data_IF_937960914666
#
_entry.id   IF_937960914666
#
_cell.length_a   1.000
_cell.length_b   1.000
_cell.length_c   1.000
_cell.angle_alpha   90.00
_cell.angle_beta   90.00
_cell.angle_gamma   90.00
#
_symmetry.space_group_name_H-M   'P 1'
#
loop_
_entity.id
_entity.type
_entity.pdbx_description
1 polymer ?
#
# COMPACT_ATOMS: atom_id res chain seq x y z
N UNK A 1 -7.81 -29.60 17.86
CA UNK A 1 -7.12 -28.45 16.94
C UNK A 1 -6.74 -27.21 17.97
N UNK A 2 -5.54 -26.87 17.50
CA UNK A 2 -5.13 -25.58 18.30
C UNK A 2 -5.02 -24.60 17.41
N UNK A 3 -5.31 -23.42 17.85
CA UNK A 3 -6.13 -21.88 17.45
C UNK A 3 -5.16 -20.57 18.36
N UNK A 4 -5.35 -19.59 17.89
CA UNK A 4 -5.04 -18.55 18.40
C UNK A 4 -6.40 -17.75 18.16
N UNK A 5 -6.63 -17.20 19.85
CA UNK A 5 -7.45 -15.82 19.32
C UNK A 5 -6.60 -14.59 20.04
N UNK A 6 -7.27 -13.34 19.16
CA UNK A 6 -6.67 -12.08 19.97
C UNK A 6 -8.27 -11.63 20.61
N UNK A 7 -8.50 -11.00 21.82
CA UNK A 7 -9.69 -10.94 22.46
C UNK A 7 -10.05 -9.14 22.74
N UNK A 8 -8.49 -8.85 22.83
CA UNK A 8 -8.58 -7.31 22.57
C UNK A 8 -8.81 -6.42 21.02
N UNK A 9 -9.65 -6.46 20.96
CA UNK A 9 -9.77 -5.11 19.78
C UNK A 9 -8.84 -4.40 19.19
N UNK A 10 -8.19 -4.58 18.39
CA UNK A 10 -7.28 -3.64 17.69
C UNK A 10 -6.40 -3.53 18.41
N UNK A 11 -5.83 -4.93 19.15
CA UNK A 11 -4.93 -5.59 19.69
C UNK A 11 -4.39 -6.68 19.20
N UNK A 12 -3.17 -7.31 18.84
CA UNK A 12 -2.66 -8.32 18.04
C UNK A 12 -1.55 -8.75 19.07
N UNK A 13 -0.90 -8.26 20.31
CA UNK A 13 -0.08 -8.80 21.32
C UNK A 13 -0.88 -9.07 21.90
N UNK A 14 -2.01 -9.80 22.51
CA UNK A 14 -2.38 -10.12 23.55
C UNK A 14 -3.16 -11.41 22.92
N UNK A 15 -2.92 -12.54 23.25
CA UNK A 15 -2.85 -13.81 22.38
C UNK A 15 -3.16 -15.04 23.49
N UNK A 16 -4.75 -15.96 23.07
CA UNK A 16 -5.01 -17.05 24.29
C UNK A 16 -4.70 -17.77 23.06
N UNK A 17 -3.95 -18.95 23.61
CA UNK A 17 -3.64 -20.03 22.95
C UNK A 17 -4.93 -21.45 22.93
N UNK A 18 -5.73 -21.52 22.16
CA UNK A 18 -6.77 -22.46 22.68
C UNK A 18 -6.76 -23.63 21.65
N UNK A 19 -7.41 -24.24 22.78
CA UNK A 19 -7.63 -25.92 22.39
C UNK A 19 -9.19 -26.27 21.82
N UNK A 20 -9.85 -26.89 20.72
CA UNK A 20 -11.01 -26.83 20.79
C UNK A 20 -11.32 -28.62 19.56
N UNK A 21 -12.39 -29.03 19.83
CA UNK A 21 -12.63 -30.47 18.77
C UNK A 21 -12.74 -29.88 17.24
N UNK A 22 -12.12 -30.26 16.73
CA UNK A 22 -12.73 -29.53 14.82
C UNK A 22 -13.93 -30.75 14.71
N UNK A 23 -15.21 -30.31 14.08
CA UNK A 23 -15.81 -31.16 14.03
C UNK A 23 -16.31 -30.79 12.27
N UNK A 24 -16.31 -29.84 12.08
CA UNK A 24 -16.33 -29.84 9.98
C UNK A 24 -15.41 -29.11 10.06
N UNK A 25 -15.12 -29.15 8.75
CA UNK A 25 -14.66 -27.81 7.10
C UNK A 25 -15.84 -27.58 6.70
N UNK A 26 -15.87 -25.90 6.45
CA UNK A 26 -16.97 -25.64 5.30
C UNK A 26 -16.50 -24.34 4.64
N UNK A 27 -17.15 -24.41 3.17
CA UNK A 27 -17.23 -23.33 2.49
C UNK A 27 -17.80 -22.45 2.99
N UNK A 28 -17.11 -21.22 3.30
CA UNK A 28 -18.26 -19.64 3.94
C UNK A 28 -17.88 -19.11 2.73
N UNK A 29 -19.12 -18.18 2.36
CA UNK A 29 -18.75 -17.24 1.34
C UNK A 29 -19.50 -16.15 1.93
N UNK A 30 -18.71 -15.28 1.54
CA UNK A 30 -18.95 -13.92 2.42
C UNK A 30 -19.61 -12.74 1.38
N UNK A 31 -20.18 -11.88 2.14
CA UNK A 31 -21.37 -10.67 1.58
C UNK A 31 -20.72 -10.42 0.10
N UNK A 32 -19.00 -10.19 0.12
CA UNK A 32 -18.51 -9.94 -1.31
C UNK A 32 -18.54 -10.72 -2.59
N UNK A 33 -19.19 -12.37 -2.37
CA UNK A 33 -18.81 -13.09 -3.03
C UNK A 33 -17.64 -14.21 -2.57
N UNK A 34 -16.75 -13.94 -1.91
CA UNK A 34 -15.59 -14.84 -1.62
C UNK A 34 -16.00 -15.67 -1.11
N UNK A 35 -15.60 -17.03 -1.74
CA UNK A 35 -15.46 -18.41 -0.45
C UNK A 35 -14.28 -18.80 0.27
N UNK A 36 -14.39 -19.18 0.91
CA UNK A 36 -13.48 -19.18 2.03
C UNK A 36 -13.52 -20.58 2.66
N UNK A 37 -12.33 -21.83 2.72
CA UNK A 37 -12.79 -22.84 3.52
C UNK A 37 -12.19 -22.54 4.77
N UNK A 38 -13.44 -23.11 5.85
CA UNK A 38 -13.31 -22.65 7.47
C UNK A 38 -13.38 -23.75 8.09
N UNK A 39 -12.38 -24.08 8.70
CA UNK A 39 -12.22 -25.01 10.46
C UNK A 39 -13.78 -24.87 11.27
N UNK A 40 -14.46 -25.86 11.60
CA UNK A 40 -15.41 -25.62 12.41
C UNK A 40 -15.53 -26.05 13.48
N UNK A 41 -15.32 -25.63 14.84
CA UNK A 41 -15.59 -26.08 16.03
C UNK A 41 -16.72 -25.69 16.87
N UNK A 42 -16.79 -26.78 18.01
CA UNK A 42 -17.73 -26.84 18.62
C UNK A 42 -17.01 -26.25 20.40
N UNK A 43 -18.08 -25.09 21.05
CA UNK A 43 -17.42 -24.25 22.08
C UNK A 43 -18.60 -23.53 22.74
N UNK A 44 -18.53 -23.62 23.72
CA UNK A 44 -19.60 -22.94 25.10
C UNK A 44 -19.03 -21.11 24.58
N UNK A 45 -20.19 -20.35 24.23
CA UNK A 45 -20.48 -19.07 24.39
C UNK A 45 -20.89 -18.69 25.54
N UNK A 46 -20.43 -17.86 26.51
CA UNK A 46 -20.86 -17.16 27.69
C UNK A 46 -21.20 -15.11 27.01
N UNK A 47 -22.93 -14.88 27.08
CA UNK A 47 -22.74 -13.79 27.08
C UNK A 47 -24.05 -13.45 28.51
N UNK A 48 -23.37 -12.73 28.84
CA UNK A 48 -23.95 -11.61 30.41
C UNK A 48 -24.18 -13.55 31.22
N UNK A 49 -24.92 -14.04 31.57
CA UNK A 49 -25.59 -14.89 32.47
C UNK A 49 -25.24 -15.95 31.98
N UNK A 50 -26.25 -15.72 30.22
CA UNK A 50 -26.17 -16.98 29.35
C UNK A 50 -24.98 -18.10 29.17
N UNK A 51 -25.23 -19.23 29.17
CA UNK A 51 -23.78 -20.12 28.41
C UNK A 51 -24.67 -21.21 27.70
N UNK A 52 -24.08 -21.21 26.29
CA UNK A 52 -24.97 -22.46 25.64
C UNK A 52 -23.76 -22.56 24.89
N UNK A 53 -23.69 -23.84 24.45
CA UNK A 53 -22.55 -24.81 23.22
C UNK A 53 -23.31 -23.68 21.57
N UNK A 54 -21.96 -23.21 20.79
CA UNK A 54 -22.12 -23.10 19.64
C UNK A 54 -21.14 -23.56 18.83
N UNK A 55 -21.59 -23.78 17.26
CA UNK A 55 -20.86 -23.94 16.13
C UNK A 55 -20.12 -22.87 15.70
N UNK A 56 -18.57 -22.81 15.65
CA UNK A 56 -18.06 -21.73 15.33
C UNK A 56 -16.96 -21.99 14.18
N UNK A 57 -16.81 -20.79 13.14
CA UNK A 57 -16.36 -21.21 12.19
C UNK A 57 -14.81 -20.29 12.25
N UNK A 58 -13.96 -20.86 11.81
CA UNK A 58 -12.33 -19.99 12.52
C UNK A 58 -11.87 -18.97 11.14
N UNK A 59 -11.46 -18.31 11.12
CA UNK A 59 -11.49 -17.43 9.57
C UNK A 59 -10.25 -16.12 10.79
N UNK A 60 -8.73 -15.72 9.66
CA UNK A 60 -8.76 -14.59 10.22
C UNK A 60 -9.37 -13.04 9.97
N UNK A 61 -9.60 -12.24 11.01
CA UNK A 61 -10.31 -11.28 11.04
C UNK A 61 -9.25 -10.31 11.63
N UNK A 62 -7.68 -10.02 11.21
CA UNK A 62 -7.42 -9.04 11.97
C UNK A 62 -7.74 -7.68 11.18
N UNK A 63 -7.99 -7.73 9.98
CA UNK A 63 -8.36 -6.00 8.54
C UNK A 63 -9.75 -6.07 9.38
N UNK A 64 -10.53 -6.65 10.59
CA UNK A 64 -12.01 -6.09 10.08
C UNK A 64 -12.23 -5.49 11.65
N UNK A 65 -12.74 -4.49 11.96
CA UNK A 65 -13.59 -3.66 12.81
C UNK A 65 -13.85 -4.89 14.19
N UNK A 66 -14.45 -5.88 13.92
CA UNK A 66 -14.85 -7.05 15.05
C UNK A 66 -13.92 -8.12 15.01
N UNK A 67 -13.50 -8.79 16.16
CA UNK A 67 -12.57 -10.11 15.98
C UNK A 67 -13.71 -11.48 16.04
N UNK A 68 -14.65 -10.99 16.27
CA UNK A 68 -15.93 -11.88 16.29
C UNK A 68 -17.13 -11.42 15.62
N UNK A 69 -18.28 -12.50 14.87
CA UNK A 69 -19.67 -12.04 14.68
C UNK A 69 -20.32 -13.32 15.13
N UNK A 70 -21.29 -12.86 15.76
CA UNK A 70 -22.21 -13.87 16.22
C UNK A 70 -23.38 -13.81 15.09
N UNK A 71 -23.59 -15.42 14.74
CA UNK A 71 -24.32 -15.47 13.92
C UNK A 71 -25.73 -15.59 14.42
N UNK A 72 -26.65 -15.77 13.47
CA UNK A 72 -28.07 -15.66 13.45
C UNK A 72 -28.54 -16.98 14.37
N UNK A 73 -28.01 -17.92 13.76
CA UNK A 73 -28.02 -19.66 14.24
C UNK A 73 -27.99 -19.96 16.45
N UNK A 74 -26.59 -18.78 16.67
CA UNK A 74 -25.92 -18.97 18.06
C UNK A 74 -26.94 -17.94 19.16
N UNK A 75 -27.84 -16.94 17.99
CA UNK A 75 -28.72 -15.87 18.96
C UNK A 75 -30.53 -16.12 18.93
N UNK A 76 -30.72 -17.51 17.90
CA UNK A 76 -32.46 -17.77 18.20
C UNK A 76 -32.76 -18.40 19.55
N UNK A 77 -33.91 -17.49 20.03
CA UNK A 77 -34.47 -18.11 21.35
C UNK A 77 -33.35 -17.47 22.21
N UNK A 78 -31.92 -16.66 22.53
CA UNK A 78 -31.73 -16.29 23.23
C UNK A 78 -31.24 -15.10 23.56
N UNK A 79 -31.48 -13.92 22.37
CA UNK A 79 -30.56 -12.96 22.52
C UNK A 79 -31.59 -12.21 21.25
N UNK A 80 -32.20 -11.00 22.09
CA UNK A 80 -32.35 -9.61 21.29
C UNK A 80 -31.83 -8.54 21.03
N UNK A 81 -31.58 -8.23 19.61
CA UNK A 81 -30.58 -7.23 19.35
C UNK A 81 -31.12 -5.67 19.37
N UNK A 82 -30.85 -5.06 19.89
CA UNK A 82 -31.28 -3.50 20.38
C UNK A 82 -30.28 -2.67 19.40
N UNK A 83 -30.56 -2.09 18.31
CA UNK A 83 -29.67 -1.62 17.62
C UNK A 83 -29.10 -0.30 17.94
N UNK A 84 -30.17 0.26 18.69
CA UNK A 84 -29.62 1.86 19.84
C UNK A 84 -28.43 1.66 20.39
N UNK A 85 -28.08 0.41 21.16
CA UNK A 85 -27.50 0.28 21.57
C UNK A 85 -25.80 -0.30 21.79
N UNK A 86 -24.26 0.04 22.59
CA UNK A 86 -23.57 -0.54 22.11
C UNK A 86 -22.98 -0.34 23.30
N UNK A 87 -22.03 -1.90 23.47
CA UNK A 87 -20.76 -2.13 24.44
C UNK A 87 -21.76 -2.16 26.15
N UNK A 88 -23.04 -3.01 25.66
CA UNK A 88 -23.94 -3.23 26.77
C UNK A 88 -22.56 -4.23 28.04
N UNK A 89 -22.48 -4.92 27.84
CA UNK A 89 -21.49 -5.55 28.92
C UNK A 89 -20.13 -5.14 28.99
N UNK A 90 -19.85 -3.65 28.53
CA UNK A 90 -18.33 -3.27 28.54
C UNK A 90 -17.38 -3.91 27.13
N UNK A 91 -16.12 -3.36 27.31
CA UNK A 91 -15.15 -3.47 26.52
C UNK A 91 -14.06 -4.55 27.29
N UNK A 92 -13.50 -5.92 26.11
CA UNK A 92 -12.30 -6.30 27.09
C UNK A 92 -11.06 -5.59 27.47
N UNK A 93 -10.64 -5.02 28.21
CA UNK A 93 -9.36 -4.99 28.75
C UNK A 93 -8.24 -6.27 29.63
N UNK A 94 -7.67 -5.84 29.46
CA UNK A 94 -6.39 -6.32 29.83
C UNK A 94 -6.52 -6.94 31.33
N UNK A 95 -7.06 -6.09 32.37
CA UNK A 95 -7.49 -6.48 33.46
C UNK A 95 -8.06 -7.58 33.67
N UNK A 96 -9.55 -7.38 32.79
CA UNK A 96 -10.43 -8.85 32.41
C UNK A 96 -10.39 -10.19 32.07
N UNK A 97 -8.80 -9.74 31.17
CA UNK A 97 -8.26 -11.33 30.56
C UNK A 97 -7.96 -11.85 31.72
N UNK A 98 -7.02 -11.24 32.84
CA UNK A 98 -6.70 -11.89 33.86
C UNK A 98 -7.77 -13.11 34.33
N UNK A 99 -8.87 -12.89 34.85
CA UNK A 99 -9.77 -12.93 35.59
C UNK A 99 -10.68 -14.38 34.40
N UNK A 100 -10.20 -13.83 33.50
CA UNK A 100 -11.26 -15.00 32.19
C UNK A 100 -10.59 -16.20 31.59
N UNK A 101 -9.22 -15.70 31.70
CA UNK A 101 -8.00 -16.68 31.03
C UNK A 101 -6.85 -17.22 31.97
N UNK A 102 -6.84 -18.45 32.58
CA UNK A 102 -5.50 -18.62 32.88
C UNK A 102 -4.19 -18.64 32.37
N UNK A 103 -4.42 -18.64 30.77
CA UNK A 103 -3.66 -18.99 30.12
C UNK A 103 -3.59 -17.87 28.79
N UNK A 104 -3.01 -16.95 28.92
CA UNK A 104 -2.77 -15.60 28.12
C UNK A 104 -1.57 -15.58 27.86
N UNK A 105 -1.42 -15.32 26.87
CA UNK A 105 0.39 -14.69 26.72
C UNK A 105 0.29 -13.28 25.96
N UNK A 106 1.29 -12.60 26.64
CA UNK A 106 1.38 -11.25 25.71
C UNK A 106 2.54 -11.08 24.98
N UNK A 107 2.90 -11.19 23.81
CA UNK A 107 3.52 -11.48 23.15
C UNK A 107 4.36 -9.95 22.50
N UNK A 108 4.91 -10.06 23.02
CA UNK A 108 6.18 -8.90 23.28
C UNK A 108 7.05 -8.60 22.00
N UNK A 109 6.94 -9.83 20.49
CA UNK A 109 7.50 -9.44 19.75
C UNK A 109 7.23 -8.36 18.71
N UNK A 110 6.75 -6.68 19.51
CA UNK A 110 6.34 -5.75 18.35
C UNK A 110 8.14 -5.64 17.89
N UNK A 111 7.48 -5.40 16.76
CA UNK A 111 8.93 -5.41 15.72
C UNK A 111 8.98 -3.43 16.05
N UNK A 112 10.37 -2.78 15.91
CA UNK A 112 10.72 -1.38 15.72
C UNK A 112 10.57 -0.69 14.51
N UNK A 113 9.76 -0.07 14.46
CA UNK A 113 9.48 0.03 12.71
C UNK A 113 9.61 1.39 12.49
N UNK A 114 10.73 1.93 11.78
CA UNK A 114 10.63 3.98 11.30
C UNK A 114 9.28 4.04 10.05
N UNK A 115 8.97 5.22 10.45
CA UNK A 115 8.23 5.23 9.22
C UNK A 115 9.29 6.79 8.42
N UNK A 116 9.76 6.47 7.82
CA UNK A 116 10.65 7.59 6.88
C UNK A 116 10.43 8.59 6.45
N UNK A 117 9.55 9.76 6.56
CA UNK A 117 9.02 10.77 5.83
C UNK A 117 9.02 12.58 6.65
N UNK A 118 8.42 12.96 6.02
CA UNK A 118 8.62 14.46 5.63
C UNK A 118 7.47 15.71 6.48
N UNK A 119 6.42 14.45 6.58
CA UNK A 119 5.51 15.42 6.97
C UNK A 119 4.17 14.24 8.02
N UNK A 120 4.41 14.09 9.52
CA UNK A 120 3.59 13.11 10.50
C UNK A 120 2.16 13.21 9.88
N UNK A 121 1.63 14.76 9.79
CA UNK A 121 0.27 15.10 9.24
C UNK A 121 -0.74 14.61 8.43
N UNK A 122 -0.03 13.87 7.40
CA UNK A 122 -0.71 13.02 6.08
C UNK A 122 -1.16 12.30 6.72
N UNK A 123 -2.33 12.27 6.44
CA UNK A 123 -3.56 11.07 6.55
C UNK A 123 -2.95 9.51 6.42
N UNK A 124 -1.87 9.89 5.41
CA UNK A 124 -1.90 7.84 5.04
C UNK A 124 -0.50 7.95 6.15
N UNK A 125 0.55 8.64 6.42
CA UNK A 125 1.42 8.77 7.35
C UNK A 125 0.59 8.18 8.99
N UNK A 126 -0.18 8.64 9.32
CA UNK A 126 -0.98 8.86 10.54
C UNK A 126 -1.55 7.58 10.44
N UNK A 127 -2.26 6.49 9.65
CA UNK A 127 -3.10 5.58 9.14
C UNK A 127 -1.66 4.61 9.25
N UNK A 128 -0.82 4.77 8.59
CA UNK A 128 0.37 3.62 8.44
C UNK A 128 0.84 3.38 10.15
N UNK A 129 1.09 4.48 11.14
CA UNK A 129 1.57 4.40 12.78
C UNK A 129 0.39 3.69 13.19
N UNK A 130 -0.83 4.24 12.79
CA UNK A 130 -1.49 3.63 13.90
C UNK A 130 -2.23 2.51 13.64
N UNK A 131 -1.87 1.76 12.51
CA UNK A 131 -1.99 0.74 11.95
C UNK A 131 -0.84 -0.38 12.46
N UNK A 132 0.57 -0.28 12.49
CA UNK A 132 1.48 -0.73 13.38
C UNK A 132 1.76 -0.76 14.81
N UNK A 133 1.09 0.39 15.34
CA UNK A 133 0.42 0.24 17.19
C UNK A 133 -0.33 -0.49 17.43
N UNK A 134 -1.98 -0.88 16.40
CA UNK A 134 -2.87 -1.71 16.47
C UNK A 134 -2.25 -3.54 16.64
N UNK A 135 -1.20 -3.44 15.35
CA UNK A 135 -0.49 -4.71 15.20
C UNK A 135 0.71 -4.78 16.35
N UNK A 136 0.83 -3.85 17.17
CA UNK A 136 1.28 -4.29 18.29
C UNK A 136 3.40 -4.17 18.28
N UNK A 137 3.54 -3.09 17.55
CA UNK A 137 4.88 -2.47 16.58
C UNK A 137 5.30 -1.41 17.46
N UNK A 138 6.42 -0.85 17.83
CA UNK A 138 6.53 0.00 18.32
C UNK A 138 6.89 1.03 17.09
N UNK A 139 6.13 1.78 16.57
CA UNK A 139 6.67 2.72 15.37
C UNK A 139 6.72 4.42 15.67
N UNK A 140 7.71 4.22 15.12
CA UNK A 140 8.54 5.55 15.15
C UNK A 140 8.80 6.28 13.84
N UNK A 141 8.10 7.73 14.02
CA UNK A 141 8.10 8.69 12.83
C UNK A 141 9.71 9.28 12.83
N UNK A 142 10.23 9.35 11.63
CA UNK A 142 11.67 9.51 11.53
C UNK A 142 11.21 10.82 10.38
N UNK A 143 11.42 12.05 10.87
CA UNK A 143 11.91 13.37 9.89
C UNK A 143 12.65 12.88 9.38
N UNK A 144 12.80 12.70 7.83
CA UNK A 144 13.67 12.30 6.72
C UNK A 144 14.89 14.04 6.77
N UNK A 145 14.16 14.94 7.19
CA UNK A 145 15.26 16.20 7.52
C UNK A 145 15.50 16.73 8.71
N UNK A 146 15.14 15.68 9.60
CA UNK A 146 16.29 15.73 10.77
C UNK A 146 17.40 14.67 11.05
N UNK A 147 17.09 13.89 10.09
CA UNK A 147 18.09 13.02 9.87
C UNK A 147 19.26 12.86 9.55
N UNK A 148 20.55 12.56 9.94
CA UNK A 148 21.99 12.86 9.33
C UNK A 148 22.79 11.78 9.07
N UNK A 149 23.89 11.43 8.19
CA UNK A 149 24.39 9.65 8.59
C UNK A 149 26.08 10.07 8.81
N UNK A 150 26.33 9.02 9.62
CA UNK A 150 27.85 8.96 9.37
C UNK A 150 28.18 7.45 8.65
N UNK A 151 29.44 7.37 7.79
CA UNK A 151 29.40 6.99 6.56
C UNK A 151 30.89 6.33 7.23
N UNK A 152 30.75 5.02 7.84
CA UNK A 152 31.93 4.42 8.55
C UNK A 152 31.78 2.83 7.90
N UNK A 153 32.81 2.36 7.53
CA UNK A 153 32.83 1.12 7.32
C UNK A 153 32.91 0.37 8.53
N UNK A 154 33.07 0.35 9.35
CA UNK A 154 32.56 -0.88 10.37
C UNK A 154 31.46 -0.36 10.90
N UNK A 155 30.99 1.09 11.22
CA UNK A 155 30.12 1.44 12.23
C UNK A 155 29.22 3.12 11.82
N UNK A 156 28.70 1.76 10.62
CA UNK A 156 27.50 2.75 9.73
C UNK A 156 26.57 3.36 10.80
N UNK A 157 26.61 4.63 10.97
CA UNK A 157 25.04 5.74 11.77
C UNK A 157 24.00 6.39 10.91
N UNK A 158 23.00 6.16 11.61
CA UNK A 158 22.28 7.22 11.60
C UNK A 158 22.25 8.54 12.72
N UNK A 159 22.17 9.46 12.51
CA UNK A 159 21.36 10.42 14.12
C UNK A 159 20.50 10.96 13.61
N UNK A 160 19.78 11.73 14.54
CA UNK A 160 18.66 12.05 14.91
C UNK A 160 18.74 13.41 15.17
N UNK A 161 17.97 14.07 15.07
CA UNK A 161 18.14 15.93 15.70
C UNK A 161 18.23 15.50 17.23
N UNK A 162 19.30 16.57 17.41
CA UNK A 162 19.82 16.33 18.86
C UNK A 162 21.10 15.29 19.41
N UNK A 163 21.47 14.73 17.97
CA UNK A 163 22.69 13.95 18.37
C UNK A 163 22.42 12.41 18.57
N UNK A 164 20.65 12.13 18.50
CA UNK A 164 20.08 10.69 19.20
C UNK A 164 20.65 9.49 17.71
N UNK A 165 21.50 8.47 18.46
CA UNK A 165 21.90 7.53 16.94
C UNK A 165 20.24 6.62 17.23
N UNK A 166 20.08 6.83 15.64
CA UNK A 166 18.91 5.80 15.71
C UNK A 166 19.35 4.18 15.42
N UNK A 167 19.30 3.46 16.29
CA UNK A 167 19.53 1.81 16.52
C UNK A 167 18.32 0.93 17.18
N UNK A 168 18.37 0.07 16.36
CA UNK A 168 17.92 -1.49 17.26
C UNK A 168 16.70 -1.23 16.28
N UNK A 169 16.49 -0.65 15.16
CA UNK A 169 15.44 -0.62 14.33
C UNK A 169 15.15 -2.22 13.85
N UNK A 170 14.21 -3.09 13.78
CA UNK A 170 13.90 -4.03 12.71
C UNK A 170 13.12 -3.80 11.33
N UNK A 171 12.54 -2.35 10.82
CA UNK A 171 12.42 -2.09 9.99
C UNK A 171 12.07 -1.20 9.47
N UNK A 172 12.27 0.06 8.34
CA UNK A 172 11.80 0.90 7.42
C UNK A 172 11.33 1.17 6.81
N UNK A 173 9.83 1.79 6.75
CA UNK A 173 8.43 2.25 6.24
C UNK A 173 9.30 3.89 4.68
N UNK A 174 9.71 3.59 4.02
CA UNK A 174 10.00 4.99 3.30
C UNK A 174 9.15 5.61 2.75
N UNK A 175 8.79 6.70 3.31
CA UNK A 175 7.66 7.76 2.38
C UNK A 175 8.14 8.82 1.59
N UNK A 176 9.03 8.53 1.01
CA UNK A 176 10.10 9.70 0.48
C UNK A 176 8.97 10.53 -0.79
N UNK A 177 9.07 12.03 -0.55
CA UNK A 177 8.50 12.82 -1.77
C UNK A 177 9.26 13.27 -2.69
N UNK A 178 8.66 13.45 -4.11
CA UNK A 178 9.62 13.86 -4.93
C UNK A 178 10.99 14.38 -4.98
N UNK A 179 10.66 15.45 -4.44
CA UNK A 179 11.24 16.53 -4.31
C UNK A 179 12.68 16.53 -3.24
N UNK A 180 12.48 15.20 -2.56
CA UNK A 180 13.62 15.05 -1.71
C UNK A 180 13.81 13.55 -1.89
N UNK A 181 13.48 13.32 -3.23
CA UNK A 181 14.30 11.86 -3.05
C UNK A 181 15.76 11.38 -3.47
N UNK A 182 16.68 11.93 -3.80
CA UNK A 182 17.87 11.74 -3.36
C UNK A 182 18.45 11.62 -2.13
N UNK A 183 18.07 12.65 -1.32
CA UNK A 183 18.57 12.51 0.14
C UNK A 183 17.58 11.00 1.23
N UNK A 184 15.98 11.08 0.85
CA UNK A 184 15.28 10.13 1.24
C UNK A 184 16.11 8.88 0.85
N UNK A 185 16.56 8.46 -0.25
CA UNK A 185 16.99 6.98 -0.63
C UNK A 185 18.13 7.14 -0.71
N UNK A 186 19.44 8.24 0.11
CA UNK A 186 20.03 8.19 0.36
C UNK A 186 20.00 7.55 1.90
N UNK A 187 19.63 8.13 3.03
CA UNK A 187 19.07 7.73 4.02
C UNK A 187 18.50 6.56 4.64
N UNK A 188 17.69 5.84 3.13
CA UNK A 188 17.31 4.28 3.00
C UNK A 188 18.21 3.52 2.81
N UNK A 189 19.26 3.83 1.69
CA UNK A 189 20.51 3.04 2.00
C UNK A 189 21.15 2.91 2.83
N UNK A 190 21.34 3.81 4.14
CA UNK A 190 22.10 3.75 5.20
C UNK A 190 21.28 2.50 6.25
N UNK A 191 19.74 2.72 6.34
CA UNK A 191 19.62 1.83 7.25
C UNK A 191 19.96 0.34 6.52
N UNK A 192 19.63 0.27 5.19
CA UNK A 192 20.40 -0.93 4.27
C UNK A 192 21.47 -2.38 4.88
N UNK A 193 22.57 -0.33 4.73
CA UNK A 193 23.93 -0.99 5.18
C UNK A 193 24.08 -1.35 6.75
N UNK A 194 23.24 -0.62 7.46
CA UNK A 194 22.85 -0.76 8.83
C UNK A 194 22.12 -2.72 9.05
N UNK A 195 21.94 -3.27 7.95
CA UNK A 195 20.88 -4.63 8.18
C UNK A 195 19.58 -3.95 8.45
N UNK A 196 19.16 -2.84 8.52
CA UNK A 196 17.87 -3.00 8.88
C UNK A 196 16.89 -3.10 7.46
N UNK A 197 15.72 -3.93 7.51
CA UNK A 197 15.14 -4.18 6.55
C UNK A 197 14.13 -2.69 6.20
N UNK A 198 14.25 -2.39 4.73
CA UNK A 198 13.59 -1.23 4.17
C UNK A 198 12.53 -1.72 3.47
N UNK A 199 11.10 -1.21 3.51
CA UNK A 199 10.17 -1.72 2.40
C UNK A 199 9.68 -0.41 2.19
N UNK A 200 9.48 0.13 0.55
CA UNK A 200 10.69 -0.75 -0.20
C UNK A 200 11.99 -0.24 -0.01
N UNK A 201 12.89 -0.97 -0.66
CA UNK A 201 14.15 -0.87 -0.76
C UNK A 201 15.06 0.80 -1.38
N UNK A 202 16.23 1.39 -1.50
CA UNK A 202 16.31 2.61 -1.94
C UNK A 202 16.35 2.36 -3.54
N UNK A 203 17.02 1.24 -3.98
CA UNK A 203 16.57 0.86 -5.37
C UNK A 203 15.73 1.05 -6.02
N UNK A 204 14.77 -0.13 -5.55
CA UNK A 204 13.34 0.22 -6.36
C UNK A 204 12.80 1.42 -6.24
N UNK A 205 12.76 2.07 -5.04
CA UNK A 205 12.08 3.70 -5.10
C UNK A 205 12.69 4.88 -6.14
N UNK A 206 14.00 4.59 -6.45
CA UNK A 206 15.16 4.72 -7.03
C UNK A 206 14.69 4.86 -8.38
N UNK A 207 14.96 3.04 -8.87
CA UNK A 207 14.18 2.79 -10.49
C UNK A 207 12.89 3.49 -10.64
N UNK A 208 11.49 3.38 -9.39
CA UNK A 208 10.30 3.86 -9.52
C UNK A 208 9.94 5.51 -10.06
N UNK A 209 11.07 6.11 -9.53
CA UNK A 209 11.37 7.46 -9.73
C UNK A 209 11.84 7.58 -11.46
N UNK A 210 12.33 6.96 -11.92
CA UNK A 210 12.85 7.26 -12.83
C UNK A 210 11.75 6.56 -13.82
N UNK A 211 11.14 7.74 -14.65
CA UNK A 211 10.39 7.12 -15.81
C UNK A 211 10.58 6.40 -16.97
N UNK A 212 12.00 7.02 -17.22
CA UNK A 212 13.12 6.32 -18.99
C UNK A 212 13.05 4.82 -18.53
N UNK A 213 13.63 4.75 -17.02
CA UNK A 213 13.87 3.43 -16.67
C UNK A 213 13.33 2.24 -16.10
N UNK A 214 12.04 3.25 -15.63
CA UNK A 214 10.95 2.38 -15.05
C UNK A 214 10.49 1.39 -16.58
N UNK A 215 10.14 2.31 -17.73
CA UNK A 215 9.64 1.52 -19.02
C UNK A 215 10.81 0.84 -19.26
N UNK A 216 11.93 1.00 -19.34
CA UNK A 216 12.88 0.22 -19.69
C UNK A 216 12.79 -1.52 -18.91
N UNK A 217 12.70 -1.09 -17.47
CA UNK A 217 12.53 -2.42 -16.82
C UNK A 217 11.09 -3.10 -17.17
N UNK A 218 10.13 -2.57 -17.07
CA UNK A 218 8.98 -2.98 -17.66
C UNK A 218 8.96 -4.03 -18.99
N UNK A 219 9.58 -2.86 -19.55
CA UNK A 219 9.79 -3.81 -21.03
C UNK A 219 10.28 -4.93 -21.21
N UNK A 220 11.19 -4.98 -20.08
CA UNK A 220 12.06 -6.20 -20.52
C UNK A 220 11.65 -7.34 -20.09
N UNK A 221 11.00 -6.92 -18.71
CA UNK A 221 10.07 -8.17 -18.25
C UNK A 221 8.78 -8.50 -18.50
N UNK A 222 8.58 -7.89 -20.31
CA UNK A 222 7.30 -8.25 -20.93
C UNK A 222 5.88 -7.97 -20.80
N UNK A 223 6.40 -6.60 -19.73
CA UNK A 223 4.81 -5.75 -19.59
C UNK A 223 4.50 -5.21 -20.72
N UNK A 224 3.72 -4.90 -21.48
CA UNK A 224 3.21 -4.15 -22.41
C UNK A 224 3.33 -2.47 -21.59
N UNK A 225 4.04 -1.70 -22.54
CA UNK A 225 3.68 -0.34 -22.31
C UNK A 225 3.15 0.49 -23.10
N UNK A 226 3.02 1.63 -23.48
CA UNK A 226 2.30 2.52 -24.43
C UNK A 226 3.86 2.61 -25.57
N UNK A 227 3.62 2.53 -26.44
CA UNK A 227 4.76 2.92 -27.80
C UNK A 227 5.39 4.50 -27.31
N UNK A 228 7.18 4.35 -27.17
CA UNK A 228 7.51 5.23 -26.34
C UNK A 228 8.98 5.55 -27.01
N UNK A 229 9.20 7.01 -27.51
CA UNK A 229 10.13 7.85 -28.13
C UNK A 229 11.17 8.37 -27.23
N UNK A 230 12.56 8.27 -27.03
CA UNK A 230 13.19 9.36 -25.92
C UNK A 230 14.27 9.73 -27.55
N UNK A 231 14.59 10.54 -27.22
CA UNK A 231 15.81 11.49 -28.27
C UNK A 231 16.75 12.56 -27.20
N UNK A 232 17.47 12.82 -27.49
CA UNK A 232 18.50 14.34 -26.62
C UNK A 232 18.87 14.87 -27.72
N UNK A 233 18.29 15.30 -28.85
CA UNK A 233 18.68 15.50 -30.33
C UNK A 233 18.01 16.19 -30.43
N UNK A 234 17.74 17.58 -30.66
CA UNK A 234 16.46 18.32 -31.25
C UNK A 234 16.29 18.30 -32.77
N UNK A 235 17.24 17.37 -32.93
CA UNK A 235 17.16 17.20 -34.85
C UNK A 235 16.40 15.88 -35.17
N UNK A 236 16.23 15.30 -34.16
CA UNK A 236 15.35 13.77 -34.52
C UNK A 236 13.79 14.33 -33.81
N UNK A 237 12.95 15.05 -33.92
CA UNK A 237 11.77 15.71 -33.59
C UNK A 237 10.55 14.64 -33.97
N UNK A 238 11.35 15.06 -35.68
CA UNK A 238 10.12 14.25 -37.08
C UNK A 238 10.06 12.99 -37.02
N UNK A 239 11.88 12.54 -36.43
CA UNK A 239 11.42 10.97 -36.08
C UNK A 239 10.42 10.05 -35.25
N UNK A 240 11.01 11.06 -33.55
CA UNK A 240 10.33 10.59 -32.36
C UNK A 240 8.86 10.68 -33.01
N UNK A 241 8.20 11.68 -33.55
CA UNK A 241 6.80 11.86 -33.62
C UNK A 241 6.53 10.63 -34.59
N UNK A 242 7.02 10.42 -35.60
CA UNK A 242 6.77 8.61 -36.57
C UNK A 242 7.00 7.92 -35.35
N UNK A 243 7.71 7.47 -34.93
CA UNK A 243 8.40 6.15 -34.05
C UNK A 243 7.03 6.48 -33.22
N UNK A 244 6.39 6.75 -32.69
CA UNK A 244 5.31 6.65 -31.50
C UNK A 244 3.81 6.78 -32.51
N UNK A 245 4.21 6.59 -34.04
CA UNK A 245 2.72 6.52 -34.78
C UNK A 245 1.90 7.95 -35.36
N UNK A 246 2.90 8.76 -34.86
CA UNK A 246 2.19 9.91 -35.19
C UNK A 246 1.34 10.79 -34.09
N UNK A 247 0.50 12.03 -34.52
CA UNK A 247 0.19 12.85 -33.54
C UNK A 247 -1.81 12.16 -33.75
N UNK A 248 -2.40 11.93 -32.81
CA UNK A 248 -2.38 12.41 -31.13
C UNK A 248 -0.99 12.05 -30.39
N UNK A 249 -0.52 12.89 -29.84
CA UNK A 249 0.46 11.79 -29.13
C UNK A 249 0.85 13.10 -27.74
N UNK A 250 1.64 12.33 -26.73
CA UNK A 250 1.70 12.81 -25.41
C UNK A 250 3.45 12.86 -25.12
N UNK A 251 3.22 14.77 -25.04
CA UNK A 251 5.15 14.43 -24.61
C UNK A 251 4.84 15.02 -23.01
N UNK A 252 5.83 14.40 -22.42
CA UNK A 252 6.22 14.24 -20.96
C UNK A 252 7.51 14.73 -20.59
N UNK A 253 7.58 15.69 -19.75
CA UNK A 253 8.94 15.85 -18.52
C UNK A 253 9.38 14.69 -18.21
N UNK A 254 10.69 14.22 -18.56
CA UNK A 254 11.42 13.00 -16.91
C UNK A 254 11.22 13.75 -15.65
N UNK A 255 11.33 14.89 -15.54
CA UNK A 255 11.68 15.20 -13.83
C UNK A 255 9.67 15.75 -13.30
N UNK A 256 9.44 16.05 -14.45
CA UNK A 256 7.49 16.46 -13.99
C UNK A 256 7.03 15.49 -12.84
N UNK A 257 6.30 16.00 -12.05
CA UNK A 257 5.40 14.69 -10.97
C UNK A 257 4.01 15.26 -11.28
N UNK A 258 3.14 14.79 -10.80
CA UNK A 258 1.18 15.07 -10.63
C UNK A 258 0.75 15.48 -11.74
N UNK A 259 1.13 15.44 -13.29
CA UNK A 259 0.67 15.77 -14.70
C UNK A 259 1.14 16.97 -14.68
N UNK A 260 2.47 17.65 -14.78
CA UNK A 260 2.71 18.78 -14.35
C UNK A 260 3.54 18.40 -15.59
N UNK A 261 4.12 18.91 -16.63
CA UNK A 261 4.86 18.99 -17.78
C UNK A 261 4.25 17.70 -18.86
N UNK A 262 3.40 17.32 -18.61
CA UNK A 262 2.42 16.37 -19.42
C UNK A 262 1.86 17.05 -20.79
N UNK A 263 1.48 16.96 -21.71
CA UNK A 263 1.13 17.82 -22.95
C UNK A 263 0.54 16.63 -24.10
N UNK A 264 -0.80 17.01 -23.89
CA UNK A 264 -1.35 16.29 -25.32
C UNK A 264 -1.41 17.29 -26.83
N UNK A 265 -0.44 16.63 -27.54
CA UNK A 265 -0.21 17.29 -29.06
C UNK A 265 -1.21 16.85 -30.38
N UNK A 266 -2.16 17.34 -30.52
CA UNK A 266 -3.37 16.60 -31.17
C UNK A 266 -2.84 16.73 -32.36
N UNK A 267 -2.23 17.71 -32.91
CA UNK A 267 -1.54 17.56 -34.43
C UNK A 267 -0.31 17.63 -34.27
N UNK A 268 0.67 17.10 -35.50
CA UNK A 268 2.09 17.26 -36.16
C UNK A 268 2.78 18.27 -35.64
N UNK A 269 2.14 19.53 -36.46
CA UNK A 269 2.84 20.48 -35.61
C UNK A 269 3.01 21.26 -34.16
N UNK A 270 1.48 20.78 -33.13
CA UNK A 270 1.78 21.04 -31.75
C UNK A 270 2.46 20.64 -31.53
N UNK A 271 2.88 18.91 -31.77
CA UNK A 271 3.82 18.32 -31.27
C UNK A 271 5.16 18.45 -31.45
N UNK A 272 5.70 19.19 -32.85
CA UNK A 272 7.16 19.81 -33.15
C UNK A 272 7.22 21.26 -32.39
N UNK A 273 6.45 21.96 -32.24
CA UNK A 273 6.36 23.07 -31.58
C UNK A 273 6.58 22.82 -29.72
N UNK A 274 5.70 22.03 -29.37
CA UNK A 274 6.46 21.57 -28.17
C UNK A 274 7.47 20.76 -27.40
N UNK A 275 7.90 19.47 -28.81
CA UNK A 275 8.92 19.12 -28.46
C UNK A 275 10.14 20.38 -28.43
N UNK A 276 10.31 20.77 -29.52
CA UNK A 276 11.12 22.02 -30.00
C UNK A 276 11.44 23.07 -28.83
N UNK A 277 10.36 23.17 -27.91
CA UNK A 277 10.20 24.19 -26.86
C UNK A 277 10.88 23.66 -25.88
N UNK A 278 10.48 22.10 -25.68
CA UNK A 278 11.36 21.54 -24.11
C UNK A 278 12.83 21.01 -24.69
N UNK A 279 13.12 21.07 -25.52
CA UNK A 279 14.41 20.64 -25.88
C UNK A 279 15.35 21.98 -26.03
N UNK A 280 14.62 23.24 -26.69
CA UNK A 280 15.57 24.23 -26.13
C UNK A 280 15.88 24.65 -24.95
N UNK A 281 14.87 24.00 -23.83
CA UNK A 281 15.51 24.74 -22.24
C UNK A 281 16.18 23.02 -22.08
N UNK A 282 16.87 22.39 -22.43
CA UNK A 282 17.62 20.97 -22.62
C UNK A 282 16.66 20.49 -21.56
N UNK A 283 15.53 20.52 -21.68
CA UNK A 283 14.79 19.23 -20.83
C UNK A 283 14.66 18.11 -21.69
N UNK A 284 14.94 16.77 -20.61
CA UNK A 284 14.46 15.22 -20.72
C UNK A 284 12.98 15.40 -21.11
N UNK A 285 12.63 14.84 -22.05
CA UNK A 285 11.35 14.36 -22.48
C UNK A 285 11.16 12.88 -22.76
N UNK A 286 9.90 12.25 -22.86
CA UNK A 286 9.32 11.21 -23.55
C UNK A 286 8.05 11.82 -24.58
N UNK A 287 7.82 10.95 -25.75
CA UNK A 287 7.18 11.06 -26.26
C UNK A 287 6.49 10.01 -26.31
N UNK A 288 5.55 9.94 -26.18
CA UNK A 288 4.38 8.60 -26.33
C UNK A 288 2.83 8.62 -27.30
N UNK A 289 3.23 7.52 -27.73
CA UNK A 289 1.37 7.50 -28.14
C UNK A 289 0.06 7.44 -27.56
N UNK A 290 -0.74 8.41 -27.90
CA UNK A 290 -1.85 8.81 -26.94
C UNK A 290 -2.77 7.52 -26.95
N UNK A 291 -3.07 6.95 -26.26
CA UNK A 291 -4.40 6.04 -25.66
C UNK A 291 -5.69 6.32 -26.03
N UNK A 292 -5.79 6.88 -27.14
CA UNK A 292 -7.58 6.99 -27.08
C UNK A 292 -9.06 6.35 -26.42
N UNK A 293 -8.41 5.25 -26.47
CA UNK A 293 -9.41 4.03 -25.94
C UNK A 293 -9.49 4.62 -24.17
N UNK A 294 -8.14 4.71 -23.47
CA UNK A 294 -8.76 4.96 -22.37
C UNK A 294 -9.78 6.00 -22.26
N UNK A 295 -10.32 7.23 -22.79
CA UNK A 295 -11.03 7.99 -23.13
C UNK A 295 -10.86 8.67 -21.77
N UNK A 296 -9.70 9.42 -20.91
CA UNK A 296 -9.63 10.39 -19.79
C UNK A 296 -9.62 9.14 -18.03
N UNK A 297 -9.56 8.25 -18.50
CA UNK A 297 -9.57 7.10 -17.48
C UNK A 297 -8.05 6.52 -16.99
N UNK A 298 -8.09 5.95 -16.03
CA UNK A 298 -7.18 5.10 -15.43
C UNK A 298 -7.39 4.33 -14.26
N UNK A 299 -6.61 3.17 -14.33
CA UNK A 299 -6.61 2.50 -13.23
C UNK A 299 -5.66 2.38 -12.23
N UNK A 300 -5.86 2.47 -11.12
CA UNK A 300 -4.72 2.46 -10.18
C UNK A 300 -4.81 0.60 -9.18
N UNK A 301 -3.90 -0.05 -9.22
CA UNK A 301 -3.98 -1.19 -8.33
C UNK A 301 -2.68 -1.10 -7.43
N UNK A 302 -3.26 -1.12 -6.27
CA UNK A 302 -2.09 -1.60 -5.37
C UNK A 302 -2.11 -3.02 -4.98
N UNK A 303 -0.62 -3.24 -4.82
CA UNK A 303 0.20 -4.84 -4.81
C UNK A 303 1.05 -4.29 -3.48
N UNK A 304 0.36 -5.14 -2.63
CA UNK A 304 1.57 -5.94 -1.75
C UNK A 304 1.07 -6.53 -1.14
N UNK A 305 2.70 -7.13 -1.32
CA UNK A 305 3.13 -8.77 -1.24
C UNK A 305 2.74 -9.68 -2.25
N UNK A 306 2.83 -9.31 -3.63
CA UNK A 306 2.59 -9.91 -5.05
C UNK A 306 1.37 -9.69 -5.07
N UNK A 307 0.05 -9.51 -4.07
CA UNK A 307 -1.57 -9.33 -4.05
C UNK A 307 -1.81 -8.15 -4.18
N UNK A 308 -2.95 -8.06 -5.23
CA UNK A 308 -3.61 -6.87 -5.56
C UNK A 308 -4.69 -6.62 -3.99
N UNK A 309 -4.23 -5.37 -3.30
CA UNK A 309 -5.18 -5.20 -2.05
C UNK A 309 -6.20 -4.39 -2.41
N UNK A 310 -6.05 -3.06 -2.95
CA UNK A 310 -6.85 -2.16 -3.64
C UNK A 310 -6.83 -1.85 -4.66
N UNK A 311 -7.75 -1.64 -5.83
CA UNK A 311 -8.30 -0.89 -6.67
C UNK A 311 -9.27 0.25 -7.07
N UNK A 312 -8.85 1.43 -7.95
CA UNK A 312 -9.78 2.22 -8.15
C UNK A 312 -9.53 2.56 -9.22
N UNK A 313 -10.62 3.30 -10.56
CA UNK A 313 -10.64 4.03 -11.62
C UNK A 313 -10.56 5.48 -11.17
N UNK A 314 -10.20 6.04 -11.83
CA UNK A 314 -9.85 7.75 -11.68
C UNK A 314 -10.76 8.46 -13.38
N UNK A 315 -11.51 9.25 -13.21
CA UNK A 315 -11.41 9.76 -14.30
C UNK A 315 -11.27 11.19 -14.37
N UNK A 316 -10.95 11.68 -15.87
CA UNK A 316 -10.71 12.97 -15.99
C UNK A 316 -11.86 14.40 -15.86
N UNK A 317 -11.51 15.12 -15.59
CA UNK A 317 -12.94 16.26 -15.65
C UNK A 317 -12.90 16.55 -16.87
N UNK A 318 -14.36 17.12 -17.43
CA UNK A 318 -14.72 17.58 -18.82
C UNK A 318 -13.79 18.28 -19.18
N UNK A 319 -13.43 17.80 -20.56
CA UNK A 319 -12.40 18.55 -21.54
C UNK A 319 -11.02 18.54 -21.09
N UNK A 320 -10.60 17.49 -20.02
CA UNK A 320 -9.27 17.42 -19.39
C UNK A 320 -9.10 15.77 -19.92
N UNK A 321 -8.05 15.63 -20.43
CA UNK A 321 -7.37 14.28 -20.29
C UNK A 321 -6.69 13.23 -19.45
N UNK A 322 -6.21 14.18 -18.15
CA UNK A 322 -5.54 13.59 -17.03
C UNK A 322 -6.68 13.04 -16.39
N UNK A 323 -6.92 12.31 -15.85
CA UNK A 323 -7.32 11.62 -14.92
C UNK A 323 -6.69 12.53 -13.38
N UNK A 324 -6.24 12.96 -13.34
CA UNK A 324 -5.45 13.05 -11.77
C UNK A 324 -6.71 14.01 -10.63
N UNK A 325 -6.39 13.65 -9.67
CA UNK A 325 -7.50 14.05 -8.61
C UNK A 325 -7.56 15.74 -8.27
N UNK A 326 -6.65 16.27 -8.67
CA UNK A 326 -5.80 17.49 -8.28
C UNK A 326 -6.18 18.58 -9.60
N UNK A 327 -5.94 18.00 -10.42
CA UNK A 327 -6.90 18.56 -11.39
C UNK A 327 -8.23 18.22 -11.92
N UNK A 328 -9.11 18.21 -10.78
CA UNK A 328 -10.63 18.10 -10.91
C UNK A 328 -11.04 16.56 -10.98
N UNK A 329 -9.78 15.59 -11.56
CA UNK A 329 -10.87 14.22 -11.41
C UNK A 329 -11.26 13.81 -10.63
N UNK A 330 -12.12 12.87 -10.41
CA UNK A 330 -13.02 11.87 -9.55
C UNK A 330 -12.33 10.44 -9.72
N UNK A 331 -12.55 10.04 -8.47
CA UNK A 331 -11.96 8.30 -8.28
C UNK A 331 -13.49 7.77 -7.91
N UNK A 332 -13.11 6.36 -8.36
CA UNK A 332 -14.39 4.97 -7.60
C UNK A 332 -13.97 4.17 -7.59
N UNK A 333 -14.59 3.13 -6.71
CA UNK A 333 -13.91 1.80 -5.99
C UNK A 333 -14.32 0.99 -7.25
N UNK A 334 -13.59 0.04 -8.06
CA UNK A 334 -13.43 -0.95 -9.05
C UNK A 334 -13.21 -2.20 -8.52
N UNK A 335 -13.30 -3.27 -9.31
CA UNK A 335 -13.18 -4.57 -8.89
C UNK A 335 -12.57 -4.93 -10.69
N UNK A 336 -10.63 -4.92 -10.13
CA UNK A 336 -10.14 -5.70 -11.37
C UNK A 336 -10.56 -7.03 -11.79
N UNK A 337 -10.19 -7.12 -13.42
CA UNK A 337 -10.00 -8.20 -13.72
C UNK A 337 -9.24 -8.99 -13.42
N UNK A 338 -8.91 -10.42 -14.34
CA UNK A 338 -7.52 -11.02 -13.59
C UNK A 338 -6.68 -11.06 -14.12
N UNK A 339 -6.94 -9.99 -15.55
CA UNK A 339 -5.74 -9.82 -16.93
C UNK A 339 -4.60 -8.85 -15.76
N UNK A 340 -5.34 -7.57 -15.21
CA UNK A 340 -5.42 -6.42 -14.75
C UNK A 340 -4.55 -6.79 -13.58
N UNK A 341 -5.20 -7.34 -12.67
CA UNK A 341 -4.23 -8.21 -11.52
C UNK A 341 -2.78 -8.97 -11.97
N UNK A 342 -2.71 -9.58 -12.92
CA UNK A 342 -1.96 -10.12 -13.30
C UNK A 342 -0.57 -9.30 -13.91
N UNK A 343 -0.79 -7.88 -14.98
CA UNK A 343 -0.61 -6.75 -15.11
C UNK A 343 0.04 -6.10 -14.08
N UNK A 344 -0.48 -6.14 -13.08
CA UNK A 344 -0.17 -5.14 -11.58
C UNK A 344 0.69 -6.11 -11.33
N UNK A 345 0.59 -7.44 -10.81
CA UNK A 345 1.74 -7.82 -10.01
C UNK A 345 2.87 -8.28 -11.00
N UNK A 346 3.04 -8.59 -11.66
CA UNK A 346 3.94 -8.39 -13.05
C UNK A 346 4.64 -7.16 -12.73
N UNK A 347 4.37 -6.06 -13.08
CA UNK A 347 5.16 -4.80 -13.19
C UNK A 347 5.05 -4.39 -11.59
N UNK A 348 4.88 -4.57 -10.87
CA UNK A 348 5.25 -4.35 -9.30
C UNK A 348 6.99 -5.71 -9.38
N UNK A 349 6.21 -6.81 -9.22
CA UNK A 349 7.86 -7.64 -9.25
C UNK A 349 8.90 -7.22 -9.91
N UNK A 350 8.92 -6.68 -11.44
CA UNK A 350 9.83 -6.34 -12.49
C UNK A 350 10.17 -5.12 -11.66
N UNK A 351 10.14 -4.11 -10.79
CA UNK A 351 10.26 -2.85 -10.14
C UNK A 351 11.01 -3.56 -8.85
N UNK A 352 11.05 -4.31 -8.44
CA UNK A 352 11.00 -4.65 -7.34
C UNK A 352 10.58 -4.58 -6.09
N UNK A 353 9.39 -4.21 -6.04
CA UNK A 353 7.99 -3.35 -5.01
C UNK A 353 7.15 -4.62 -4.86
#
# INVERSE_FOLDING_TARGET
MKFDINPIQNNLRTVIHCEALLIDKRVVKSSSGYREQRYVIQTNIKLGRGVWAIEMTLTNRDSMGFRMLLGREAMIGRILVDPEKQYLLGETSLENLKELYVNYEVQNSGLRIGLLASNPDLYSNRRIMEAGEMRGHEMHFLNIKECYMKLDAHNPEIHYRGGKVLDNFDAVIPRIRPSITFYGCALTRQFEAMKVYCLNSAAAITQSRDKLFSLQLLLRNGVDIPTTGFANSPLDTDDLIKMVGGSPLIVKLLEGTQGKGVVLAETKKAAESVINAFKSLNANILVQEFIKEADGKDLRLFVVDGKVVASMQREAAPGEFRANIHMGGTASVIKPTSEEKRIAIKAAKAMDL
#
